data_IF_011857769510
#
_entry.id   IF_011857769510
#
_cell.length_a   1.000
_cell.length_b   1.000
_cell.length_c   1.000
_cell.angle_alpha   90.00
_cell.angle_beta   90.00
_cell.angle_gamma   90.00
#
_symmetry.space_group_name_H-M   'P 1'
#
loop_
_entity.id
_entity.type
_entity.pdbx_description
1 polymer ?
#
# COMPACT_ATOMS: atom_id res chain seq x y z
N UNK A 1 16.52 9.59 31.89
CA UNK A 1 15.83 8.61 31.39
C UNK A 1 15.17 9.04 29.43
N UNK A 2 16.23 8.37 28.93
CA UNK A 2 15.57 8.95 27.41
C UNK A 2 14.39 8.52 27.35
N UNK A 3 13.21 9.42 26.87
CA UNK A 3 11.62 8.88 26.45
C UNK A 3 12.26 8.27 25.44
N UNK A 4 11.87 6.48 25.46
CA UNK A 4 11.96 5.87 24.65
C UNK A 4 10.67 5.24 23.27
N UNK A 5 9.90 5.92 24.18
CA UNK A 5 8.79 5.30 23.05
C UNK A 5 7.41 7.07 23.07
N UNK A 6 7.41 6.90 21.35
CA UNK A 6 6.61 8.20 20.88
C UNK A 6 5.44 7.20 20.23
N UNK A 7 4.71 8.45 20.36
CA UNK A 7 3.10 7.84 19.46
C UNK A 7 2.76 8.82 18.69
N UNK A 8 2.78 7.79 17.67
CA UNK A 8 1.99 8.11 15.82
C UNK A 8 0.76 8.43 16.26
N UNK A 9 0.04 9.48 15.56
CA UNK A 9 -0.84 10.03 15.30
C UNK A 9 -1.63 10.05 13.86
N UNK A 10 -2.83 9.55 13.69
CA UNK A 10 -3.48 9.22 12.69
C UNK A 10 -4.95 9.64 12.69
N UNK A 11 -5.25 11.20 12.19
CA UNK A 11 -6.55 11.57 12.03
C UNK A 11 -7.24 10.17 11.34
N UNK A 12 -8.72 10.35 12.23
CA UNK A 12 -10.02 9.78 11.58
C UNK A 12 -10.88 10.50 10.12
N UNK A 13 -10.51 9.60 9.49
CA UNK A 13 -11.12 9.42 7.96
C UNK A 13 -12.43 8.35 8.02
N UNK A 14 -13.22 9.15 6.52
CA UNK A 14 -14.55 8.77 6.90
C UNK A 14 -14.49 8.75 4.94
N UNK A 15 -14.96 7.67 4.42
CA UNK A 15 -15.76 7.09 3.18
C UNK A 15 -17.19 6.93 3.28
N UNK A 16 -18.00 7.39 2.40
CA UNK A 16 -19.13 7.68 2.00
C UNK A 16 -19.31 6.91 0.70
N UNK A 17 -20.49 6.42 0.42
CA UNK A 17 -21.23 5.87 -1.24
C UNK A 17 -22.75 6.38 -0.70
N UNK A 18 -23.15 7.27 -2.01
CA UNK A 18 -24.37 8.04 -2.00
C UNK A 18 -24.85 7.15 -3.51
N UNK A 19 -26.35 7.09 -3.32
CA UNK A 19 -26.50 6.80 -4.84
C UNK A 19 -27.90 7.32 -5.17
N UNK A 20 -28.35 7.07 -6.42
CA UNK A 20 -29.66 8.42 -6.65
C UNK A 20 -30.39 7.26 -7.69
N UNK A 21 -31.89 7.48 -7.49
CA UNK A 21 -32.78 6.89 -8.93
C UNK A 21 -33.53 8.08 -9.17
N UNK A 22 -34.02 8.26 -10.35
CA UNK A 22 -34.76 9.09 -11.32
C UNK A 22 -36.01 9.00 -10.42
N UNK A 23 -36.88 9.87 -10.34
CA UNK A 23 -38.05 9.48 -10.02
C UNK A 23 -39.05 9.05 -11.60
N UNK A 24 -38.41 9.39 -12.43
CA UNK A 24 -38.79 8.80 -13.84
C UNK A 24 -38.87 7.90 -14.05
N UNK A 25 -37.31 6.64 -13.91
CA UNK A 25 -37.57 5.63 -13.65
C UNK A 25 -38.18 4.79 -12.38
N UNK A 26 -38.37 5.16 -11.69
CA UNK A 26 -39.64 4.44 -10.66
C UNK A 26 -41.02 4.26 -11.56
N UNK A 27 -41.46 5.69 -12.10
CA UNK A 27 -42.61 5.52 -12.91
C UNK A 27 -42.74 5.09 -14.25
N UNK A 28 -41.89 4.85 -14.88
CA UNK A 28 -41.67 4.09 -15.88
C UNK A 28 -41.73 2.69 -15.73
N UNK A 29 -41.55 1.89 -14.16
CA UNK A 29 -40.85 0.75 -13.42
C UNK A 29 -42.10 0.85 -13.17
N UNK A 30 -43.69 0.59 -13.32
CA UNK A 30 -44.83 0.50 -12.54
C UNK A 30 -45.28 -0.40 -11.47
N UNK A 31 -44.52 -1.76 -11.61
CA UNK A 31 -44.47 -2.57 -10.68
C UNK A 31 -43.78 -2.43 -9.78
N UNK A 32 -44.31 -3.05 -8.51
CA UNK A 32 -43.52 -3.54 -7.21
C UNK A 32 -42.02 -3.89 -7.54
N UNK A 33 -42.33 -4.97 -8.40
CA UNK A 33 -41.24 -5.98 -8.24
C UNK A 33 -39.95 -5.46 -9.12
N UNK A 34 -40.57 -4.17 -10.40
CA UNK A 34 -39.29 -3.61 -11.07
C UNK A 34 -38.48 -2.90 -10.27
N UNK A 35 -39.72 -2.47 -9.60
CA UNK A 35 -38.86 -0.87 -8.70
C UNK A 35 -37.73 -1.73 -7.30
N UNK A 36 -38.20 -2.94 -7.13
CA UNK A 36 -37.50 -3.60 -5.94
C UNK A 36 -36.41 -4.09 -5.97
N UNK A 37 -36.27 -4.74 -8.05
CA UNK A 37 -34.51 -4.95 -8.34
C UNK A 37 -34.02 -3.62 -9.13
N UNK A 38 -34.85 -2.65 -9.11
CA UNK A 38 -34.15 -1.75 -9.29
C UNK A 38 -33.03 -1.26 -8.70
N UNK A 39 -33.80 -0.71 -7.17
CA UNK A 39 -33.14 -0.94 -6.13
C UNK A 39 -32.10 -1.44 -5.26
N UNK A 40 -32.08 -2.63 -5.50
CA UNK A 40 -31.44 -3.55 -5.59
C UNK A 40 -29.91 -3.39 -6.18
N UNK A 41 -30.14 -3.31 -7.30
CA UNK A 41 -29.40 -3.18 -8.97
C UNK A 41 -28.36 -2.16 -8.28
N UNK A 42 -29.05 -0.88 -7.77
CA UNK A 42 -28.25 0.44 -7.66
C UNK A 42 -27.76 0.52 -6.42
N UNK A 43 -27.93 -0.37 -5.32
CA UNK A 43 -27.42 -0.67 -4.36
C UNK A 43 -26.14 -1.62 -4.43
N UNK A 44 -26.60 -2.52 -5.31
CA UNK A 44 -25.12 -3.30 -5.31
C UNK A 44 -24.09 -2.90 -6.22
N UNK A 45 -24.21 -1.70 -7.01
CA UNK A 45 -23.68 -1.13 -7.77
C UNK A 45 -22.50 -0.28 -7.25
N UNK A 46 -23.08 0.18 -5.95
CA UNK A 46 -22.73 1.78 -5.10
C UNK A 46 -21.80 1.23 -4.47
N UNK A 47 -22.46 -0.62 -3.71
CA UNK A 47 -21.17 -1.26 -2.93
C UNK A 47 -19.98 -1.41 -3.90
N UNK A 48 -20.28 -2.41 -5.18
CA UNK A 48 -18.74 -2.25 -6.05
C UNK A 48 -17.97 -1.02 -6.13
N UNK A 49 -18.63 -0.27 -6.62
CA UNK A 49 -18.06 1.48 -6.61
C UNK A 49 -17.19 2.01 -5.47
N UNK A 50 -17.72 1.81 -4.43
CA UNK A 50 -17.42 1.84 -2.82
C UNK A 50 -15.84 1.26 -2.39
N UNK A 51 -16.33 -0.39 -2.80
CA UNK A 51 -14.91 -0.94 -3.02
C UNK A 51 -13.60 -0.90 -3.90
N UNK A 52 -13.92 -0.40 -5.35
CA UNK A 52 -13.19 -0.07 -6.27
C UNK A 52 -12.59 1.32 -5.58
N UNK A 53 -13.66 2.45 -4.63
CA UNK A 53 -12.98 3.37 -4.51
C UNK A 53 -12.05 3.08 -3.29
N UNK A 54 -12.47 2.30 -1.93
CA UNK A 54 -11.49 2.09 -0.91
C UNK A 54 -10.08 1.28 -1.66
N UNK A 55 -10.11 0.87 -2.89
CA UNK A 55 -9.03 -0.47 -3.19
C UNK A 55 -8.37 0.44 -3.49
N UNK A 56 -8.29 1.54 -4.90
CA UNK A 56 -7.33 2.94 -4.56
C UNK A 56 -7.36 3.54 -3.95
N UNK A 57 -7.79 4.37 -2.97
CA UNK A 57 -7.26 5.01 -1.58
C UNK A 57 -6.32 4.43 -1.28
N UNK A 58 -6.33 3.05 -0.74
CA UNK A 58 -5.78 2.09 0.03
C UNK A 58 -3.76 1.84 -0.72
N UNK A 59 -4.17 2.25 -2.15
CA UNK A 59 -2.94 1.94 -3.00
C UNK A 59 -1.88 3.37 -3.05
N UNK A 60 -3.00 4.44 -3.10
CA UNK A 60 -2.33 6.25 -3.42
C UNK A 60 -1.64 6.48 -2.05
N UNK A 61 -1.95 7.72 -1.84
CA UNK A 61 -1.06 8.51 -0.88
C UNK A 61 -2.43 10.02 -0.73
N UNK A 62 -2.93 10.47 0.52
CA UNK A 62 -3.58 11.42 0.26
C UNK A 62 -2.61 12.58 0.21
N UNK A 63 -3.26 14.12 -0.65
CA UNK A 63 -2.83 15.07 -1.12
C UNK A 63 -1.93 16.04 0.11
N UNK A 64 -2.82 15.82 0.92
CA UNK A 64 -2.03 16.29 2.45
C UNK A 64 -2.59 15.97 3.69
N UNK A 65 -2.08 16.72 4.55
CA UNK A 65 -2.54 16.15 6.12
C UNK A 65 -4.19 16.75 6.38
N UNK A 66 -4.49 17.59 5.43
CA UNK A 66 -5.72 18.03 5.71
C UNK A 66 -6.87 17.49 4.38
N UNK A 67 -6.48 16.67 3.95
CA UNK A 67 -6.98 15.83 2.71
C UNK A 67 -7.98 14.87 3.54
N UNK A 68 -9.38 14.85 3.21
CA UNK A 68 -10.08 13.83 3.71
C UNK A 68 -10.31 12.32 3.27
N UNK A 69 -9.23 12.57 2.29
CA UNK A 69 -9.24 11.10 1.59
C UNK A 69 -8.64 9.45 2.75
N UNK A 70 -8.78 8.64 3.11
CA UNK A 70 -8.64 7.76 3.80
C UNK A 70 -6.94 7.72 3.67
N UNK A 71 -6.06 7.23 4.07
CA UNK A 71 -4.39 7.30 4.08
C UNK A 71 -4.36 6.02 3.66
N UNK A 72 -3.29 6.09 2.72
CA UNK A 72 -2.98 4.66 1.44
C UNK A 72 -1.83 4.04 2.35
N UNK A 73 -1.25 3.11 1.65
CA UNK A 73 0.06 2.48 1.58
C UNK A 73 0.82 3.68 0.84
N UNK A 74 0.79 4.79 0.37
CA UNK A 74 1.98 5.90 -0.38
C UNK A 74 1.91 6.82 1.33
N UNK A 75 0.76 6.91 2.26
CA UNK A 75 1.10 7.69 3.48
C UNK A 75 2.15 6.91 4.32
N UNK A 76 2.46 5.90 4.69
CA UNK A 76 3.16 5.05 5.10
C UNK A 76 4.74 4.42 4.79
N UNK A 77 4.94 4.37 3.15
CA UNK A 77 6.00 3.70 2.52
C UNK A 77 5.71 4.96 1.64
N UNK A 78 7.40 5.91 1.72
CA UNK A 78 7.40 7.05 1.03
C UNK A 78 8.79 6.58 0.14
N UNK A 79 8.65 6.63 -1.56
CA UNK A 79 9.69 5.91 -2.02
C UNK A 79 10.45 7.14 -2.49
N UNK A 80 11.49 6.87 -2.00
CA UNK A 80 12.62 8.14 -2.53
C UNK A 80 13.26 8.14 -4.30
N UNK A 81 13.12 8.97 -4.73
CA UNK A 81 13.52 8.75 -6.32
C UNK A 81 15.16 9.26 -6.74
N UNK A 82 15.26 10.32 -5.44
CA UNK A 82 17.22 10.37 -5.77
C UNK A 82 18.17 9.42 -5.69
N UNK A 83 17.80 8.32 -5.42
CA UNK A 83 18.55 7.11 -5.51
C UNK A 83 18.91 7.02 -6.51
N UNK A 84 20.25 5.86 -7.17
CA UNK A 84 20.92 5.55 -8.53
C UNK A 84 20.68 4.39 -8.56
N UNK A 85 20.32 3.47 -9.36
CA UNK A 85 20.28 2.58 -9.76
C UNK A 85 21.54 1.52 -8.98
N UNK A 86 21.09 0.64 -8.49
CA UNK A 86 21.80 -0.04 -7.80
C UNK A 86 22.05 0.08 -6.16
N UNK A 87 21.85 1.33 -5.94
CA UNK A 87 21.82 1.65 -4.37
C UNK A 87 20.73 1.14 -3.83
N UNK A 88 20.80 1.52 -2.47
CA UNK A 88 19.82 1.34 -1.44
C UNK A 88 20.50 2.39 -0.55
N UNK A 89 18.91 2.63 0.42
CA UNK A 89 19.47 3.58 1.63
C UNK A 89 17.94 3.62 2.54
N UNK A 90 18.28 3.91 3.89
CA UNK A 90 16.87 4.49 4.85
C UNK A 90 16.48 5.89 4.59
N UNK A 91 15.72 6.31 3.80
CA UNK A 91 15.12 7.78 3.68
C UNK A 91 14.52 8.36 4.78
N UNK A 92 14.95 9.48 4.49
CA UNK A 92 13.67 10.47 5.20
C UNK A 92 12.75 10.98 4.75
N UNK A 93 12.60 10.77 3.59
CA UNK A 93 11.31 11.32 2.81
C UNK A 93 9.66 11.06 4.01
N UNK A 94 8.97 12.01 3.07
CA UNK A 94 7.97 12.34 3.35
C UNK A 94 7.02 12.37 2.78
N UNK A 95 5.53 12.09 2.46
CA UNK A 95 4.76 11.59 1.68
C UNK A 95 4.68 13.11 0.80
N UNK A 96 4.24 13.20 0.02
CA UNK A 96 4.17 14.76 -0.97
C UNK A 96 2.57 15.67 0.21
N UNK A 97 3.01 16.87 0.51
CA UNK A 97 2.14 17.49 1.11
C UNK A 97 2.29 17.24 2.70
N UNK A 98 2.97 16.51 3.03
CA UNK A 98 3.25 16.36 4.23
C UNK A 98 4.55 16.97 5.22
N UNK A 99 4.45 17.07 6.15
CA UNK A 99 6.05 17.61 6.91
C UNK A 99 6.45 16.43 8.25
N UNK A 100 5.71 15.06 8.20
CA UNK A 100 5.66 14.14 9.06
C UNK A 100 5.23 13.02 8.26
N UNK A 101 5.10 11.78 9.19
CA UNK A 101 4.68 10.83 8.63
C UNK A 101 3.85 10.43 10.07
N UNK A 102 2.74 10.28 10.05
CA UNK A 102 1.86 10.46 11.10
C UNK A 102 2.30 10.97 12.84
N UNK A 103 2.94 12.07 12.10
CA UNK A 103 3.20 13.02 13.38
C UNK A 103 4.60 12.81 13.57
N UNK A 104 5.33 11.81 12.84
CA UNK A 104 6.30 11.36 13.77
C UNK A 104 7.57 12.61 12.25
N UNK A 105 8.90 12.64 12.87
CA UNK A 105 9.55 12.98 11.64
C UNK A 105 10.74 12.21 11.17
N UNK A 106 11.07 11.83 10.33
CA UNK A 106 11.88 10.31 9.75
C UNK A 106 13.55 10.96 9.94
N UNK A 107 13.42 12.45 9.93
CA UNK A 107 14.89 13.26 10.32
C UNK A 107 15.25 12.99 11.73
N UNK A 108 14.18 13.12 12.74
CA UNK A 108 14.39 13.42 13.91
C UNK A 108 14.67 11.91 13.97
N UNK A 109 13.43 10.66 14.05
CA UNK A 109 13.45 9.51 14.44
C UNK A 109 13.51 8.67 13.87
N UNK A 110 15.22 8.14 13.51
CA UNK A 110 15.57 7.96 12.39
C UNK A 110 15.22 6.10 12.86
N UNK A 111 14.93 5.44 13.22
CA UNK A 111 14.33 3.97 12.95
C UNK A 111 12.52 4.34 12.29
N UNK A 112 12.37 5.18 12.34
CA UNK A 112 10.81 5.56 11.27
C UNK A 112 11.16 5.80 10.05
N UNK A 113 12.29 5.46 9.12
CA UNK A 113 12.44 5.66 8.18
C UNK A 113 12.07 4.51 7.13
N UNK A 114 11.70 4.65 6.23
CA UNK A 114 11.49 3.72 5.42
C UNK A 114 13.19 3.51 4.40
N UNK A 115 13.07 2.00 4.31
CA UNK A 115 13.75 1.91 3.13
C UNK A 115 13.66 1.64 1.79
N UNK A 116 14.50 2.55 0.95
CA UNK A 116 14.39 2.83 -0.20
C UNK A 116 15.30 2.15 -1.50
N UNK A 117 15.24 1.34 -2.09
CA UNK A 117 16.18 0.80 -3.63
C UNK A 117 16.00 0.97 -4.68
N UNK A 118 17.05 1.39 -6.14
CA UNK A 118 16.24 1.06 -7.31
C UNK A 118 17.25 0.16 -7.64
N UNK A 119 16.69 -0.91 -8.44
CA UNK A 119 17.18 -1.40 -9.59
C UNK A 119 16.68 -1.30 -10.99
N UNK A 120 17.47 -1.75 -11.74
CA UNK A 120 17.55 -1.69 -13.64
C UNK A 120 17.44 -2.71 -14.19
N UNK A 121 17.68 -3.76 -13.29
CA UNK A 121 18.24 -5.07 -14.31
C UNK A 121 17.22 -6.42 -13.24
N UNK A 122 16.71 -7.11 -14.27
CA UNK A 122 15.76 -8.42 -13.29
C UNK A 122 16.38 -9.84 -14.08
N UNK A 123 17.57 -9.65 -13.20
CA UNK A 123 18.00 -11.26 -14.22
C UNK A 123 19.07 -12.20 -12.82
N UNK A 124 19.78 -13.03 -13.20
CA UNK A 124 20.36 -14.10 -12.48
C UNK A 124 21.47 -13.76 -11.73
N UNK A 125 21.99 -12.81 -11.96
CA UNK A 125 23.16 -12.04 -12.03
C UNK A 125 23.08 -11.27 -10.31
N UNK A 126 24.70 -11.39 -9.58
CA UNK A 126 24.87 -10.68 -8.30
C UNK A 126 25.03 -9.07 -8.57
N UNK A 127 24.67 -8.62 -9.75
CA UNK A 127 24.64 -7.19 -10.26
C UNK A 127 24.31 -6.62 -9.10
N UNK A 128 24.92 -5.31 -8.17
CA UNK A 128 23.85 -4.24 -7.61
C UNK A 128 22.93 -3.77 -8.10
N UNK A 129 22.84 -3.37 -9.61
CA UNK A 129 21.08 -3.32 -10.02
C UNK A 129 20.60 -3.97 -10.37
N UNK A 130 20.91 -5.27 -9.75
CA UNK A 130 19.56 -6.14 -9.67
C UNK A 130 18.45 -6.49 -8.65
N UNK A 131 17.49 -6.61 -9.06
CA UNK A 131 16.09 -6.44 -7.77
C UNK A 131 16.48 -7.51 -6.88
N UNK A 132 17.03 -8.64 -6.95
CA UNK A 132 16.87 -9.67 -6.27
C UNK A 132 18.25 -9.24 -5.27
N UNK A 133 19.13 -8.85 -5.42
CA UNK A 133 20.42 -8.27 -4.60
C UNK A 133 19.42 -7.15 -4.00
N UNK A 134 18.45 -5.50 -4.57
CA UNK A 134 18.14 -5.17 -3.24
C UNK A 134 17.00 -5.84 -2.65
N UNK A 135 16.18 -7.01 -2.97
CA UNK A 135 15.50 -7.52 -2.08
C UNK A 135 16.37 -8.01 -1.10
N UNK A 136 17.29 -8.70 -0.86
CA UNK A 136 18.18 -9.65 -0.08
C UNK A 136 18.98 -8.60 1.13
N UNK A 137 19.01 -7.30 0.41
CA UNK A 137 19.39 -5.89 1.18
C UNK A 137 18.86 -5.43 2.11
N UNK A 138 17.59 -5.46 1.42
CA UNK A 138 15.93 -4.83 2.00
C UNK A 138 15.76 -6.01 3.35
N UNK A 139 16.06 -6.72 2.90
CA UNK A 139 15.60 -7.81 4.10
C UNK A 139 16.50 -8.09 5.45
N UNK A 140 17.67 -7.92 5.31
CA UNK A 140 18.41 -7.44 5.69
C UNK A 140 18.75 -6.76 6.42
N UNK A 141 18.53 -5.46 5.52
CA UNK A 141 18.17 -4.20 6.92
C UNK A 141 17.35 -3.77 7.60
N UNK A 142 15.61 -3.99 7.14
CA UNK A 142 14.78 -4.00 7.67
C UNK A 142 14.46 -4.58 8.31
N UNK A 143 15.26 -6.15 8.20
CA UNK A 143 15.20 -6.96 9.35
C UNK A 143 13.50 -7.69 9.57
N UNK A 144 12.95 -7.84 8.65
CA UNK A 144 12.00 -8.24 8.45
C UNK A 144 11.53 -9.82 9.72
N UNK A 145 10.76 -9.20 10.53
CA UNK A 145 10.14 -10.44 11.63
C UNK A 145 8.90 -10.10 11.67
N UNK A 146 8.09 -10.69 11.52
CA UNK A 146 6.77 -11.12 11.91
C UNK A 146 6.69 -10.63 13.31
N UNK A 147 5.64 -10.13 13.62
CA UNK A 147 5.63 -9.35 15.25
C UNK A 147 5.53 -10.89 16.42
N UNK A 148 6.09 -10.99 16.88
CA UNK A 148 6.21 -11.81 17.95
C UNK A 148 4.84 -12.86 18.27
N UNK A 149 4.41 -13.95 17.55
CA UNK A 149 2.74 -14.26 17.87
C UNK A 149 2.51 -14.92 19.66
N UNK A 150 3.91 -14.60 20.03
CA UNK A 150 3.69 -15.68 21.53
C UNK A 150 3.66 -14.06 22.31
N UNK A 151 3.74 -12.95 22.09
CA UNK A 151 3.34 -11.83 22.68
C UNK A 151 1.80 -10.93 22.51
N UNK A 152 1.36 -11.50 21.61
CA UNK A 152 0.02 -10.89 21.32
C UNK A 152 -0.58 -11.89 20.23
N UNK A 153 -1.07 -13.53 21.43
CA UNK A 153 -1.90 -14.18 20.59
C UNK A 153 -3.02 -14.25 19.75
N UNK A 154 -3.72 -13.26 19.79
CA UNK A 154 -4.94 -12.89 19.21
C UNK A 154 -4.56 -12.44 17.97
N UNK A 155 -3.69 -12.28 17.61
CA UNK A 155 -2.89 -11.40 16.23
C UNK A 155 -1.71 -13.32 15.62
N UNK A 156 -1.80 -14.00 16.56
CA UNK A 156 -0.66 -15.24 16.17
C UNK A 156 -1.31 -16.24 15.05
N UNK A 157 -2.25 -15.87 14.19
CA UNK A 157 -2.49 -16.81 13.07
C UNK A 157 -3.17 -15.88 11.78
N UNK A 158 -1.82 -16.14 11.04
CA UNK A 158 -2.66 -15.31 9.69
C UNK A 158 -1.47 -14.23 9.24
N UNK A 159 -0.50 -13.83 9.99
CA UNK A 159 0.25 -12.94 9.45
C UNK A 159 1.11 -13.62 8.20
N UNK A 160 0.60 -13.22 7.12
CA UNK A 160 1.81 -14.11 5.95
C UNK A 160 2.60 -12.76 5.74
N UNK A 161 3.92 -12.70 5.45
CA UNK A 161 4.44 -11.55 4.80
C UNK A 161 4.36 -12.07 3.46
N UNK A 162 4.27 -11.41 2.74
CA UNK A 162 4.35 -11.63 0.96
C UNK A 162 5.20 -9.75 0.38
N UNK A 163 6.15 -10.27 -0.74
CA UNK A 163 6.14 -9.49 -1.62
C UNK A 163 4.91 -8.67 -2.88
N UNK A 164 4.60 -7.66 -2.70
CA UNK A 164 3.33 -7.07 -3.63
C UNK A 164 4.30 -6.21 -4.70
N UNK A 165 4.14 -7.10 -5.79
CA UNK A 165 4.82 -6.68 -7.17
C UNK A 165 3.90 -6.05 -8.69
N UNK A 166 4.69 -5.53 -9.51
CA UNK A 166 3.15 -5.90 -10.67
C UNK A 166 3.27 -6.75 -11.47
N UNK A 167 2.84 -7.28 -12.43
CA UNK A 167 3.09 -8.69 -13.66
C UNK A 167 4.31 -8.47 -13.82
N UNK A 168 4.88 -7.45 -14.47
CA UNK A 168 5.69 -7.23 -15.39
C UNK A 168 7.32 -7.27 -14.78
N UNK A 169 7.46 -7.52 -13.35
CA UNK A 169 8.18 -7.63 -12.16
C UNK A 169 8.30 -9.50 -12.29
N UNK A 170 7.10 -10.17 -11.98
CA UNK A 170 6.74 -11.38 -11.95
C UNK A 170 7.04 -12.10 -13.12
N UNK A 171 6.52 -11.93 -14.39
CA UNK A 171 6.90 -12.27 -15.47
C UNK A 171 8.62 -12.51 -15.73
N UNK A 172 9.25 -11.03 -15.10
CA UNK A 172 10.97 -10.99 -15.34
C UNK A 172 11.73 -12.10 -14.54
N UNK A 173 11.14 -12.12 -13.77
CA UNK A 173 11.73 -13.02 -12.65
C UNK A 173 11.13 -14.67 -13.24
N UNK A 174 10.31 -15.12 -13.24
CA UNK A 174 9.90 -15.91 -13.63
C UNK A 174 11.34 -16.43 -15.20
N UNK A 175 10.93 -15.61 -15.76
CA UNK A 175 12.10 -16.17 -17.00
C UNK A 175 13.20 -15.65 -16.46
N UNK A 176 13.71 -15.44 -15.49
CA UNK A 176 15.38 -14.98 -15.21
C UNK A 176 15.38 -17.14 -13.80
N UNK A 177 14.39 -17.28 -13.25
CA UNK A 177 14.45 -18.33 -13.15
C UNK A 177 14.59 -19.53 -13.72
N UNK A 178 13.78 -19.47 -15.00
CA UNK A 178 14.19 -20.49 -16.08
C UNK A 178 15.29 -21.20 -16.71
N UNK A 179 16.06 -19.61 -17.08
CA UNK A 179 17.27 -19.54 -17.25
C UNK A 179 18.25 -20.18 -16.50
N UNK A 180 17.85 -20.42 -15.17
CA UNK A 180 18.97 -20.81 -14.25
C UNK A 180 18.76 -22.66 -14.38
N UNK A 181 17.87 -23.08 -15.07
CA UNK A 181 17.21 -23.98 -14.75
C UNK A 181 17.80 -24.81 -16.16
N UNK A 182 18.36 -24.21 -17.24
CA UNK A 182 18.25 -24.47 -18.67
C UNK A 182 19.93 -24.44 -18.68
N UNK A 183 20.81 -24.63 -17.67
CA UNK A 183 21.92 -24.67 -17.81
C UNK A 183 22.62 -26.09 -16.54
#
# INVERSE_FOLDING_TARGET
RTDVMKQAEVPWRHTDTNWAVDIREILMNSSSEAIFDLIKSQRASAWVSLAEHLEQQFWSSAASATDENVWGVGNWIVYDNSASDGTGAFTSAVPSGFTTVAGLSPTTYTRWRNWSGRYSVIDNTSAATNLITRWREAAVKCSFKSLPQAAIPQYATGMEMGYYTNYDVISSLEYALTQQNDN
#
